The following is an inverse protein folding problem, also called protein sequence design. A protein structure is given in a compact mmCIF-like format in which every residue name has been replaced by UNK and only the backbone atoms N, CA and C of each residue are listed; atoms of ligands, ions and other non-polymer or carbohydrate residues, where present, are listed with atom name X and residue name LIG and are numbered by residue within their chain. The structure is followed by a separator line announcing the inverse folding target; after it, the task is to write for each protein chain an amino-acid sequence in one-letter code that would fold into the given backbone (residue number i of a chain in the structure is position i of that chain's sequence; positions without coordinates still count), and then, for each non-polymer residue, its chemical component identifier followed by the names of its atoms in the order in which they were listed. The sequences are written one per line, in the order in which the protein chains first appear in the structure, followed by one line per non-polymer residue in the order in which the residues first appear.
data_IF_228524901900
#
_entry.id   IF_228524901900
#
_cell.length_a   1.000
_cell.length_b   1.000
_cell.length_c   1.000
_cell.angle_alpha   90.00
_cell.angle_beta   90.00
_cell.angle_gamma   90.00
#
_symmetry.space_group_name_H-M   'P 1'
#
loop_
_entity.id
_entity.type
_entity.pdbx_description
1 polymer ?
#
# COMPACT_ATOMS: atom_id res chain seq x y z
N UNK A 1 9.99 -0.15 25.07
CA UNK A 1 8.52 0.82 25.32
C UNK A 1 7.74 0.31 23.64
N UNK A 2 6.53 -0.02 24.22
CA UNK A 2 5.24 -0.28 23.62
C UNK A 2 4.34 0.83 23.03
N UNK A 3 5.00 1.98 23.31
CA UNK A 3 3.99 3.36 22.80
C UNK A 3 4.39 3.21 21.29
N UNK A 4 2.84 3.82 21.09
CA UNK A 4 3.12 4.40 19.33
C UNK A 4 2.71 5.68 19.12
N UNK A 5 3.09 6.24 18.17
CA UNK A 5 2.71 7.87 18.03
C UNK A 5 2.39 7.91 16.88
N UNK A 6 1.38 8.84 16.79
CA UNK A 6 0.75 9.60 14.70
C UNK A 6 1.42 10.56 14.78
N UNK A 7 1.86 11.56 13.28
CA UNK A 7 2.04 11.90 13.15
C UNK A 7 2.66 13.08 13.51
N UNK A 8 1.39 13.70 14.65
CA UNK A 8 1.39 14.84 15.75
C UNK A 8 1.67 14.71 16.99
N UNK A 9 2.92 13.22 16.97
CA UNK A 9 3.34 13.02 18.38
C UNK A 9 2.07 12.65 19.69
N UNK A 10 0.67 12.21 18.86
CA UNK A 10 -0.29 11.51 19.63
C UNK A 10 -0.51 10.60 20.03
N UNK A 11 -1.40 9.73 20.86
CA UNK A 11 -1.50 8.29 20.96
C UNK A 11 -2.60 8.30 19.87
N UNK A 12 -2.03 7.07 18.66
CA UNK A 12 -2.99 6.94 17.38
C UNK A 12 -4.25 6.13 18.16
N UNK A 13 -5.28 6.47 17.02
CA UNK A 13 -6.84 6.45 17.65
C UNK A 13 -7.48 5.26 16.63
N UNK A 14 -7.66 4.13 16.73
CA UNK A 14 -8.11 3.25 15.86
C UNK A 14 -9.45 2.53 16.32
N UNK A 15 -10.39 2.60 15.14
CA UNK A 15 -11.77 2.63 15.44
C UNK A 15 -12.26 1.12 15.22
N UNK A 16 -12.94 0.40 15.38
CA UNK A 16 -14.15 -0.79 14.90
C UNK A 16 -13.83 -0.72 13.38
N UNK A 17 -14.41 0.68 12.84
CA UNK A 17 -14.09 0.81 11.43
C UNK A 17 -13.02 0.81 10.43
N UNK A 18 -11.63 0.87 11.29
CA UNK A 18 -10.38 0.77 11.03
C UNK A 18 -10.41 -1.02 10.63
N UNK A 19 -10.58 -1.64 12.09
CA UNK A 19 -10.70 -3.41 11.92
C UNK A 19 -11.72 -3.60 10.72
N UNK A 20 -12.76 -2.89 10.55
CA UNK A 20 -13.70 -3.65 9.64
C UNK A 20 -13.40 -3.17 7.97
N UNK A 21 -12.35 -2.00 7.55
CA UNK A 21 -11.92 -1.72 6.16
C UNK A 21 -10.68 -2.84 6.32
N UNK A 22 -9.57 -3.12 7.32
CA UNK A 22 -8.86 -3.97 6.93
C UNK A 22 -9.59 -5.08 6.51
N UNK A 23 -10.20 -5.86 7.37
CA UNK A 23 -10.50 -7.42 6.93
C UNK A 23 -11.77 -7.09 5.54
N UNK A 24 -12.36 -5.92 5.31
CA UNK A 24 -13.02 -5.95 4.27
C UNK A 24 -11.59 -5.84 2.70
N UNK A 25 -10.68 -5.28 3.17
CA UNK A 25 -9.47 -5.48 1.92
C UNK A 25 -9.46 -7.00 1.61
N UNK A 26 -8.51 -7.38 2.73
CA UNK A 26 -7.93 -8.61 3.09
C UNK A 26 -9.19 -9.97 2.25
N UNK A 27 -10.44 -9.81 2.75
CA UNK A 27 -11.63 -10.43 2.14
C UNK A 27 -11.60 -10.47 0.17
N UNK A 28 -11.49 -8.94 -0.15
CA UNK A 28 -11.12 -8.49 -1.73
C UNK A 28 -9.78 -8.87 -2.37
N UNK A 29 -8.68 -8.42 -1.78
CA UNK A 29 -7.38 -9.02 -2.36
C UNK A 29 -6.79 -10.52 -1.91
N UNK A 30 -7.42 -11.22 -1.41
CA UNK A 30 -7.43 -12.60 -0.59
C UNK A 30 -6.81 -13.68 -2.21
N UNK A 31 -7.95 -13.51 -2.94
CA UNK A 31 -7.98 -14.16 -4.27
C UNK A 31 -6.85 -13.97 -5.23
N UNK A 32 -6.58 -12.93 -5.34
CA UNK A 32 -5.69 -12.05 -6.13
C UNK A 32 -4.14 -12.50 -5.63
N UNK A 33 -3.83 -11.61 -4.81
CA UNK A 33 -2.57 -11.87 -4.24
C UNK A 33 -2.04 -12.59 -2.94
N UNK A 34 -3.43 -13.63 -2.58
CA UNK A 34 -3.22 -14.32 -1.59
C UNK A 34 -3.33 -13.77 0.04
N UNK A 35 -3.77 -14.96 0.92
CA UNK A 35 -4.46 -14.63 1.95
C UNK A 35 -3.39 -13.90 3.11
N UNK A 36 -1.94 -14.41 3.11
CA UNK A 36 -1.20 -13.48 3.74
C UNK A 36 -0.42 -12.42 3.18
N UNK A 37 0.05 -11.91 2.12
CA UNK A 37 -0.39 -11.15 1.53
C UNK A 37 -1.12 -9.87 1.75
N UNK A 38 -2.58 -10.39 1.78
CA UNK A 38 -3.65 -9.10 2.02
C UNK A 38 -3.72 -9.32 3.41
N UNK A 39 -3.51 -9.92 3.95
CA UNK A 39 -3.50 -9.48 5.60
C UNK A 39 -2.53 -8.82 6.04
N UNK A 40 -1.43 -8.91 5.49
CA UNK A 40 -0.26 -7.59 6.11
C UNK A 40 -0.64 -6.02 5.06
N UNK A 41 -0.85 -6.54 4.09
CA UNK A 41 -1.11 -5.34 3.22
C UNK A 41 -2.19 -4.59 3.39
N UNK A 42 -3.00 -5.07 4.18
CA UNK A 42 -4.37 -4.37 4.50
C UNK A 42 -4.10 -4.21 5.99
N UNK A 43 -3.55 -4.41 6.93
CA UNK A 43 -2.50 -3.71 7.58
C UNK A 43 -2.22 -2.93 8.00
N UNK A 44 -0.77 -2.84 7.26
CA UNK A 44 0.12 -1.68 6.93
C UNK A 44 -0.71 -0.27 6.08
N UNK A 45 -1.60 -0.88 5.77
CA UNK A 45 -2.53 0.41 5.19
C UNK A 45 -3.82 1.07 6.22
N UNK A 46 -3.92 -0.28 7.00
CA UNK A 46 -5.16 0.12 7.99
C UNK A 46 -4.62 0.81 9.61
N UNK A 47 -3.07 0.62 9.88
CA UNK A 47 -2.13 1.23 10.78
C UNK A 47 -1.05 1.83 10.90
N UNK A 48 -0.44 1.69 9.66
CA UNK A 48 1.03 2.35 9.67
C UNK A 48 0.81 4.05 8.90
N UNK A 49 -0.27 4.00 8.08
CA UNK A 49 -0.42 5.41 7.49
C UNK A 49 -0.99 6.57 8.67
N UNK A 50 -0.99 6.09 9.81
CA UNK A 50 -1.29 7.32 10.60
C UNK A 50 0.06 7.48 11.42
N UNK A 51 0.76 6.56 11.50
CA UNK A 51 1.84 6.58 12.33
C UNK A 51 3.02 7.43 12.20
N UNK A 52 3.83 8.27 13.41
CA UNK A 52 5.30 8.45 12.32
C UNK A 52 6.48 7.21 12.32
N UNK A 53 7.14 7.70 11.45
CA UNK A 53 7.93 7.34 10.96
C UNK A 53 8.57 5.94 12.11
N UNK A 54 8.81 6.76 13.05
CA UNK A 54 9.61 5.23 14.99
C UNK A 54 8.66 4.61 14.99
N UNK A 55 7.27 5.19 14.67
CA UNK A 55 5.96 4.33 15.70
C UNK A 55 5.46 3.02 14.55
N UNK A 56 5.80 3.64 12.84
CA UNK A 56 5.15 2.92 12.37
C UNK A 56 6.64 2.02 11.70
N UNK A 57 7.90 2.07 12.08
CA UNK A 57 8.43 0.52 12.35
C UNK A 57 8.46 -0.44 13.12
N UNK A 58 7.88 0.32 14.36
CA UNK A 58 7.79 -0.91 15.30
C UNK A 58 6.59 -1.69 14.98
N UNK A 59 5.32 -1.05 14.45
CA UNK A 59 4.03 -1.64 14.30
C UNK A 59 4.44 -2.52 12.71
N UNK A 60 4.97 -2.15 12.26
CA UNK A 60 5.16 -3.12 11.47
C UNK A 60 6.07 -4.43 11.31
N UNK A 61 6.77 -4.61 12.22
CA UNK A 61 7.84 -5.14 13.28
C UNK A 61 6.45 -6.28 13.63
N UNK A 62 5.64 -6.00 14.49
CA UNK A 62 4.23 -6.54 15.18
C UNK A 62 3.95 -7.21 14.06
N UNK A 63 3.23 -6.41 13.19
CA UNK A 63 2.27 -6.77 11.97
C UNK A 63 2.96 -8.42 11.39
N UNK A 64 4.35 -8.11 10.86
CA UNK A 64 5.19 -9.12 10.30
C UNK A 64 4.94 -10.64 11.18
N UNK A 65 5.59 -10.13 12.62
CA UNK A 65 5.74 -11.16 13.54
C UNK A 65 4.35 -11.94 13.58
N UNK A 66 3.40 -11.03 13.85
CA UNK A 66 1.67 -11.85 13.90
C UNK A 66 1.17 -12.75 13.04
N UNK A 67 1.11 -11.72 11.75
CA UNK A 67 0.75 -12.39 10.25
C UNK A 67 1.73 -12.71 9.48
N UNK A 68 2.75 -12.85 9.65
CA UNK A 68 3.75 -13.41 8.71
C UNK A 68 4.18 -14.71 8.99
N UNK A 69 4.14 -15.21 10.14
CA UNK A 69 4.46 -16.57 10.73
C UNK A 69 4.74 -17.61 9.85
N UNK A 70 5.65 -17.99 9.36
CA UNK A 70 5.89 -19.10 8.26
C UNK A 70 7.38 -18.92 7.36
N UNK A 71 7.43 -20.47 6.67
CA UNK A 71 8.63 -20.19 6.38
C UNK A 71 9.28 -19.66 4.86
N UNK A 72 7.99 -18.48 4.31
CA UNK A 72 8.01 -17.96 3.08
C UNK A 72 8.62 -16.00 3.82
N UNK A 73 9.15 -16.09 5.19
CA UNK A 73 9.19 -14.80 5.15
C UNK A 73 10.23 -13.40 3.89
N UNK A 74 10.68 -14.63 3.02
CA UNK A 74 11.85 -13.89 2.16
C UNK A 74 11.66 -13.90 0.81
N UNK A 75 10.20 -14.13 0.40
CA UNK A 75 9.91 -14.37 -0.86
C UNK A 75 9.67 -12.82 -1.54
N UNK A 76 10.39 -12.78 -2.61
CA UNK A 76 10.05 -11.19 -2.67
C UNK A 76 8.66 -10.66 -3.38
N UNK A 77 7.73 -10.02 -2.86
CA UNK A 77 6.78 -9.44 -3.21
C UNK A 77 6.56 -9.21 -4.46
N UNK A 78 6.14 -10.56 -5.45
CA UNK A 78 5.86 -10.50 -6.91
C UNK A 78 4.70 -10.10 -6.89
N UNK A 79 4.35 -9.55 -8.21
CA UNK A 79 3.22 -9.02 -8.63
C UNK A 79 2.63 -10.05 -9.05
N UNK A 80 0.92 -10.41 -8.51
CA UNK A 80 -0.05 -11.71 -8.92
C UNK A 80 0.02 -11.69 -10.62
N UNK A 81 -0.74 -12.23 -11.22
CA UNK A 81 -0.61 -12.78 -12.60
C UNK A 81 -2.14 -11.09 -13.22
N UNK A 82 -1.41 -10.50 -14.23
CA UNK A 82 -2.68 -9.44 -14.45
C UNK A 82 -4.50 -9.99 -14.52
N UNK A 83 -4.83 -9.04 -13.99
CA UNK A 83 -6.44 -9.38 -13.85
C UNK A 83 -7.06 -9.17 -15.78
N UNK A 84 -7.65 -10.41 -15.52
CA UNK A 84 -8.73 -10.64 -17.09
C UNK A 84 -9.21 -9.18 -17.24
N UNK A 85 -9.21 -8.53 -18.29
CA UNK A 85 -9.92 -8.14 -18.95
C UNK A 85 -9.26 -6.45 -19.29
N UNK A 86 -7.90 -6.55 -18.90
CA UNK A 86 -6.65 -6.04 -20.02
C UNK A 86 -6.45 -4.12 -19.51
N UNK A 87 -7.19 -3.96 -18.94
CA UNK A 87 -7.52 -2.47 -18.10
C UNK A 87 -7.26 -2.35 -16.99
N UNK A 88 -5.95 -2.51 -16.60
CA UNK A 88 -5.02 -2.23 -15.76
C UNK A 88 -3.81 -2.20 -16.37
N UNK A 89 -2.92 -1.30 -15.04
CA UNK A 89 -1.77 -0.94 -15.07
C UNK A 89 -0.79 -1.35 -13.91
N UNK A 90 0.32 -1.97 -13.98
CA UNK A 90 1.14 -2.35 -13.17
C UNK A 90 1.82 -1.04 -12.60
N UNK A 91 1.86 -0.83 -11.03
CA UNK A 91 2.19 0.60 -10.58
C UNK A 91 3.01 -1.04 -9.25
N UNK A 92 4.26 -0.71 -9.69
CA UNK A 92 5.33 -1.26 -8.84
C UNK A 92 4.61 -2.84 -8.47
N UNK A 93 3.99 -2.84 -7.23
CA UNK A 93 3.48 -4.66 -7.11
C UNK A 93 1.66 -4.54 -7.03
N UNK A 94 1.00 -4.01 -6.87
CA UNK A 94 -0.31 -3.43 -7.38
C UNK A 94 -0.98 -3.07 -8.73
N UNK A 95 -1.87 -4.28 -8.78
CA UNK A 95 -2.51 -3.86 -10.29
C UNK A 95 -3.51 -2.98 -9.79
N UNK A 96 -3.69 -1.55 -10.93
CA UNK A 96 -4.53 -0.11 -10.42
C UNK A 96 -5.16 -0.42 -12.41
N UNK A 97 -6.72 -0.10 -11.72
CA UNK A 97 -7.72 0.20 -12.88
C UNK A 97 -7.49 1.24 -13.45
N UNK A 98 -7.14 1.37 -15.11
CA UNK A 98 -6.97 2.74 -16.08
C UNK A 98 -8.60 3.28 -16.28
N UNK A 99 -8.49 4.25 -15.96
CA UNK A 99 -10.22 5.50 -16.43
C UNK A 99 -9.99 4.96 -18.37
N UNK A 100 -10.84 5.74 -18.53
CA UNK A 100 -11.03 5.96 -20.40
C UNK A 100 -10.26 7.08 -20.93
N UNK A 101 -9.56 7.75 -19.98
CA UNK A 101 -8.60 8.61 -20.40
C UNK A 101 -6.92 7.94 -20.57
N UNK A 102 -6.69 8.43 -21.55
CA UNK A 102 -4.91 7.78 -22.07
C UNK A 102 -3.77 8.37 -21.24
N UNK A 103 -3.21 7.46 -20.92
CA UNK A 103 -2.43 7.72 -20.04
C UNK A 103 -1.18 8.56 -20.45
N UNK A 104 -1.00 9.70 -20.18
CA UNK A 104 -0.09 10.86 -20.67
C UNK A 104 1.04 10.06 -20.49
N UNK A 105 1.73 10.50 -22.24
CA UNK A 105 3.00 9.53 -22.22
C UNK A 105 3.73 11.23 -21.65
N UNK A 106 4.62 10.27 -20.67
CA UNK A 106 5.21 10.89 -19.52
C UNK A 106 6.75 11.49 -20.64
N UNK A 107 6.81 12.95 -20.71
CA UNK A 107 7.56 14.08 -20.65
C UNK A 107 7.27 14.89 -21.20
N UNK A 108 7.09 16.04 -20.09
CA UNK A 108 6.74 17.67 -21.02
C UNK A 108 5.34 18.21 -21.66
N UNK A 109 4.64 18.72 -21.02
CA UNK A 109 4.09 19.62 -22.14
C UNK A 109 4.27 20.31 -23.10
N UNK A 110 4.29 20.13 -24.43
CA UNK A 110 4.85 20.35 -25.87
C UNK A 110 5.61 21.69 -25.95
N UNK A 111 5.16 22.71 -24.70
CA UNK A 111 5.44 23.89 -24.08
C UNK A 111 6.86 23.97 -23.27
N UNK A 112 7.24 22.84 -23.37
CA UNK A 112 8.74 22.74 -21.84
C UNK A 112 7.38 23.38 -20.95
N UNK A 113 6.64 23.27 -20.42
CA UNK A 113 6.20 23.68 -18.62
C UNK A 113 5.83 22.50 -18.25
N UNK A 114 6.13 21.52 -18.51
CA UNK A 114 5.77 20.21 -17.73
C UNK A 114 6.84 19.70 -16.92
N UNK A 115 7.08 19.82 -15.63
CA UNK A 115 7.90 19.72 -14.31
C UNK A 115 8.11 18.66 -14.02
N UNK A 116 8.95 17.70 -14.34
CA UNK A 116 8.54 16.33 -13.83
C UNK A 116 8.77 16.04 -12.61
N UNK A 117 7.62 15.01 -12.26
CA UNK A 117 7.26 14.75 -10.80
C UNK A 117 8.37 14.28 -10.16
N UNK A 118 9.04 15.12 -9.17
CA UNK A 118 9.66 15.10 -8.01
C UNK A 118 9.80 13.16 -7.15
N UNK A 119 10.22 12.15 -7.63
CA UNK A 119 10.28 10.93 -6.63
C UNK A 119 11.19 10.65 -5.43
N UNK A 120 10.79 11.37 -4.83
CA UNK A 120 11.76 11.34 -3.64
C UNK A 120 11.45 9.79 -2.98
N UNK A 121 12.07 9.41 -1.88
CA UNK A 121 11.87 8.24 -1.05
C UNK A 121 10.51 7.98 -0.30
N UNK A 122 10.29 9.14 0.09
CA UNK A 122 9.01 9.33 1.18
C UNK A 122 7.99 9.02 0.17
N UNK A 123 7.97 10.48 -1.08
CA UNK A 123 6.75 10.56 -2.32
C UNK A 123 6.33 8.83 -2.69
N UNK A 124 7.29 8.06 -2.85
CA UNK A 124 7.93 6.73 -3.44
C UNK A 124 6.87 5.73 -2.22
N UNK A 125 7.07 6.33 -1.30
CA UNK A 125 6.09 5.39 -0.10
C UNK A 125 4.97 5.74 0.15
N UNK A 126 4.56 6.64 -0.13
CA UNK A 126 3.26 7.44 -0.26
C UNK A 126 2.45 6.98 -0.99
N UNK A 127 3.21 6.96 -2.54
CA UNK A 127 2.31 6.15 -3.27
C UNK A 127 2.19 4.81 -3.57
N UNK A 128 3.28 4.16 -3.11
CA UNK A 128 3.03 2.82 -2.94
C UNK A 128 1.22 2.70 -1.93
N UNK A 129 1.54 3.52 -1.12
CA UNK A 129 0.39 3.01 0.15
C UNK A 129 -0.84 3.87 -0.46
N UNK A 130 -0.93 4.61 -1.30
CA UNK A 130 -1.99 5.10 -2.42
C UNK A 130 -2.65 4.40 -3.34
N UNK A 131 -1.47 3.39 -4.39
CA UNK A 131 -1.22 2.10 -4.89
C UNK A 131 -2.16 0.76 -4.36
N UNK A 132 -1.62 0.88 -3.12
CA UNK A 132 -2.51 -0.45 -2.06
C UNK A 132 -3.78 -0.30 -2.04
N UNK A 133 -4.14 1.06 -1.52
CA UNK A 133 -5.89 1.72 -1.28
C UNK A 133 -6.48 1.35 -2.24
N UNK A 134 -6.12 1.98 -3.98
CA UNK A 134 -6.64 1.71 -4.58
C UNK A 134 -6.99 0.34 -5.50
N UNK A 135 -5.85 -0.48 -5.46
CA UNK A 135 -5.89 -1.59 -6.40
C UNK A 135 -7.06 -2.75 -6.27
N UNK A 136 -7.02 -2.73 -7.29
CA UNK A 136 -8.35 -4.01 -7.34
C UNK A 136 -8.76 -5.36 -6.57
#
# INVERSE_FOLDING_TARGET
DTILLDGGGLKPTYSLRTLCRWLLFVREMSRMYGMRRALYDGAAMAFLTVLNSESAVRMDRLIKQRLAQGPREQAPVVAPREPSGGNHVLFEQFWLEVGDQDIPEGKVSADGSGSAFVLTSSVRKNLQNLARAVAL
#
